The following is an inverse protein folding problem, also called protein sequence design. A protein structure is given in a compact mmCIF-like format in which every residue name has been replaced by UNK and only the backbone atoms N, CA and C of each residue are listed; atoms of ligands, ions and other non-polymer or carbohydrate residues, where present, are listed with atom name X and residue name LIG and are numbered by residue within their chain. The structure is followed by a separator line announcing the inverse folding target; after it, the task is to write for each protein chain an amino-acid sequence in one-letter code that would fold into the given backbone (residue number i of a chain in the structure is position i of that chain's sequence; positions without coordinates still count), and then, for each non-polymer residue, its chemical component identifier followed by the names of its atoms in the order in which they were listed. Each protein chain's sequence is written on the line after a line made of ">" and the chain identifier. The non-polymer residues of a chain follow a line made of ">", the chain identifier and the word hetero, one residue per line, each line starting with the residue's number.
data_IF_575464725345
#
_entry.id   IF_575464725345
#
_cell.length_a   1.000
_cell.length_b   1.000
_cell.length_c   1.000
_cell.angle_alpha   90.00
_cell.angle_beta   90.00
_cell.angle_gamma   90.00
#
_symmetry.space_group_name_H-M   'P 1'
#
loop_
_entity.id
_entity.type
_entity.pdbx_description
1 polymer ?
#
# COMPACT_ATOMS: atom_id res chain seq x y z
N UNK A 1 8.72 1.77 -3.99
CA UNK A 1 8.39 0.99 -3.81
C UNK A 1 6.57 0.45 -4.52
N UNK A 2 5.88 1.47 -4.08
CA UNK A 2 4.84 0.77 -5.00
C UNK A 2 4.81 0.68 -6.22
N UNK A 3 5.62 1.25 -6.97
CA UNK A 3 5.79 1.08 -8.64
C UNK A 3 6.45 -0.97 -8.57
N UNK A 4 7.04 -1.53 -7.77
CA UNK A 4 7.18 -2.74 -7.59
C UNK A 4 6.26 -3.83 -7.58
N UNK A 5 5.46 -3.55 -5.82
CA UNK A 5 4.75 -4.22 -5.41
C UNK A 5 3.33 -4.19 -6.34
N UNK A 6 2.90 -3.75 -6.71
CA UNK A 6 1.85 -2.92 -7.84
C UNK A 6 1.96 -3.23 -9.31
N UNK A 7 2.88 -3.99 -9.78
CA UNK A 7 3.34 -4.28 -10.91
C UNK A 7 2.39 -5.53 -11.33
N UNK A 8 1.96 -6.18 -10.20
CA UNK A 8 1.43 -7.71 -11.16
C UNK A 8 -0.45 -7.72 -10.84
N UNK A 9 -0.63 -6.57 -10.48
CA UNK A 9 -1.96 -5.60 -10.24
C UNK A 9 -2.34 -5.36 -11.64
N UNK A 10 -3.85 -5.80 -11.51
CA UNK A 10 -4.37 -5.54 -12.70
C UNK A 10 -5.25 -4.11 -12.25
N UNK A 11 -4.20 -2.79 -12.45
CA UNK A 11 -4.31 -1.14 -12.12
C UNK A 11 -5.47 -0.56 -13.34
N UNK A 12 -5.88 0.68 -12.92
CA UNK A 12 -6.62 1.68 -13.78
C UNK A 12 -5.49 2.26 -14.14
N UNK A 13 -5.89 3.22 -15.26
CA UNK A 13 -5.08 4.28 -15.97
C UNK A 13 -4.40 5.49 -14.99
N UNK A 14 -5.71 5.58 -14.04
CA UNK A 14 -5.55 6.91 -13.29
C UNK A 14 -5.25 6.48 -12.19
N UNK A 15 -4.01 5.33 -11.32
CA UNK A 15 -3.34 5.17 -9.97
C UNK A 15 -2.01 5.63 -10.18
N UNK A 16 -2.10 7.04 -9.29
CA UNK A 16 -0.99 7.96 -9.38
C UNK A 16 0.14 7.17 -8.36
N UNK A 17 1.31 6.83 -8.74
CA UNK A 17 2.09 6.39 -7.52
C UNK A 17 2.92 6.97 -6.84
N UNK A 18 3.38 8.64 -7.49
CA UNK A 18 3.38 9.63 -6.91
C UNK A 18 2.70 10.49 -5.25
N UNK A 19 1.26 9.82 -5.65
CA UNK A 19 0.27 10.45 -4.75
C UNK A 19 0.46 9.21 -3.95
N UNK A 20 0.10 8.11 -4.09
CA UNK A 20 0.53 6.96 -2.87
C UNK A 20 1.88 7.28 -2.27
N UNK A 21 3.26 7.36 -2.60
CA UNK A 21 4.77 7.42 -1.96
C UNK A 21 4.25 8.75 -1.26
N UNK A 22 3.28 10.12 -1.76
CA UNK A 22 3.31 11.32 -0.54
C UNK A 22 2.51 10.91 0.55
N UNK A 23 1.35 9.97 0.68
CA UNK A 23 -0.01 9.98 1.54
C UNK A 23 0.91 8.64 2.25
N UNK A 24 1.96 8.09 1.91
CA UNK A 24 2.57 6.90 3.07
C UNK A 24 3.97 7.62 3.43
N UNK A 25 4.18 8.45 3.85
CA UNK A 25 5.10 8.94 4.46
C UNK A 25 5.17 7.82 6.08
N UNK A 26 6.91 7.32 5.81
CA UNK A 26 6.78 6.56 7.19
C UNK A 26 6.27 5.58 7.24
N UNK A 27 6.05 4.88 6.35
CA UNK A 27 5.52 3.09 5.86
C UNK A 27 6.52 2.79 5.21
N UNK A 28 6.95 1.33 6.16
CA UNK A 28 8.04 0.63 5.88
C UNK A 28 7.60 0.00 4.56
N UNK A 29 8.49 -1.28 3.66
CA UNK A 29 8.51 -1.99 2.45
C UNK A 29 7.44 -2.76 2.66
N UNK A 30 7.22 -3.36 3.85
CA UNK A 30 6.12 -4.42 4.60
C UNK A 30 4.66 -3.78 4.47
N UNK A 31 4.73 -2.25 5.01
CA UNK A 31 3.28 -1.87 4.68
C UNK A 31 2.88 -1.54 3.74
N UNK A 32 3.62 -0.79 2.59
CA UNK A 32 3.54 -0.93 1.09
C UNK A 32 2.99 -2.49 0.46
N UNK A 33 3.76 -3.48 0.75
CA UNK A 33 3.08 -4.88 0.58
C UNK A 33 1.60 -5.39 1.01
N UNK A 34 1.54 -4.90 2.06
CA UNK A 34 0.24 -5.13 2.45
C UNK A 34 -0.99 -4.13 2.34
N UNK A 35 -0.28 -3.36 1.77
CA UNK A 35 -1.21 -1.88 1.89
C UNK A 35 -1.51 -2.99 -0.12
N UNK A 36 -1.11 -3.22 -0.47
CA UNK A 36 -1.08 -3.94 -2.03
C UNK A 36 -1.91 -5.11 -2.20
N UNK A 37 -1.33 -5.93 -0.85
CA UNK A 37 -2.05 -7.08 -0.87
C UNK A 37 -3.93 -6.93 -0.56
N UNK A 38 -4.14 -6.21 0.80
CA UNK A 38 -5.25 -6.18 1.15
C UNK A 38 -6.25 -5.18 -0.26
N UNK A 39 -5.71 -4.32 -0.71
CA UNK A 39 -6.55 -3.57 -1.78
C UNK A 39 -6.73 -4.73 -3.32
N UNK A 40 -6.14 -5.41 -3.25
CA UNK A 40 -5.98 -6.97 -4.64
C UNK A 40 -7.35 -7.35 -3.57
N UNK A 41 -7.10 -7.70 -2.25
CA UNK A 41 -8.11 -8.49 -2.09
C UNK A 41 -9.48 -8.30 -1.74
N UNK A 42 -10.01 -6.87 -1.00
CA UNK A 42 -10.74 -6.10 -1.41
C UNK A 42 -11.24 -6.31 -3.17
N UNK A 43 -10.73 -5.92 -4.15
CA UNK A 43 -11.42 -5.94 -5.10
C UNK A 43 -12.02 -7.52 -5.81
N UNK A 44 -10.84 -8.64 -5.37
CA UNK A 44 -11.56 -9.67 -5.54
C UNK A 44 -12.80 -10.26 -4.60
N UNK A 45 -13.02 -10.05 -3.07
CA UNK A 45 -13.85 -9.88 -2.24
C UNK A 45 -15.34 -9.03 -2.84
N UNK A 46 -15.35 -8.29 -3.48
CA UNK A 46 -16.25 -7.44 -4.27
C UNK A 46 -16.83 -7.81 -5.59
N UNK A 47 -15.49 -8.68 -6.16
CA UNK A 47 -16.20 -9.74 -7.50
C UNK A 47 -17.12 -10.56 -7.13
N UNK A 48 -16.55 -11.27 -6.05
CA UNK A 48 -17.45 -12.29 -5.78
C UNK A 48 -18.87 -12.40 -4.68
N UNK A 49 -18.47 -10.87 -4.31
CA UNK A 49 -19.73 -10.61 -3.92
C UNK A 49 -21.24 -10.22 -4.65
N UNK A 50 -20.55 -9.52 -6.11
CA UNK A 50 -21.65 -9.33 -7.21
C UNK A 50 -22.17 -10.43 -7.49
N UNK A 51 -21.66 -11.75 -7.48
CA UNK A 51 -21.86 -12.92 -8.21
C UNK A 51 -21.69 -13.70 -9.20
N UNK A 52 -20.75 -13.10 -9.53
CA UNK A 52 -19.97 -12.92 -10.81
C UNK A 52 -19.13 -14.31 -10.79
N UNK A 53 -18.93 -14.88 -9.41
CA UNK A 53 -18.48 -16.49 -9.50
C UNK A 53 -17.58 -16.67 -9.72
N UNK A 54 -16.84 -17.97 -10.66
CA UNK A 54 -15.41 -18.54 -11.45
C UNK A 54 -15.50 -17.92 -12.50
N UNK A 55 -16.56 -16.94 -12.81
CA UNK A 55 -16.42 -16.61 -14.47
C UNK A 55 -15.85 -15.25 -14.62
N UNK A 56 -14.60 -14.68 -14.93
CA UNK A 56 -14.40 -13.11 -15.37
C UNK A 56 -13.96 -12.76 -14.57
N UNK A 57 -13.25 -11.64 -14.34
CA UNK A 57 -12.26 -11.26 -13.57
C UNK A 57 -12.48 -10.01 -12.85
N UNK A 58 -11.81 -9.98 -11.55
CA UNK A 58 -12.28 -8.58 -10.72
C UNK A 58 -12.01 -7.67 -11.92
N UNK A 59 -12.62 -5.99 -11.33
CA UNK A 59 -12.22 -4.89 -11.84
C UNK A 59 -10.86 -4.11 -11.78
N UNK A 60 -10.61 -3.67 -13.05
CA UNK A 60 -9.28 -2.88 -12.24
C UNK A 60 -9.36 -2.29 -11.35
N UNK A 61 -7.96 -2.76 -10.02
CA UNK A 61 -7.89 -1.53 -9.10
C UNK A 61 -7.69 -0.29 -9.13
N UNK A 62 -8.52 0.80 -8.47
CA UNK A 62 -8.71 2.25 -8.64
C UNK A 62 -8.19 2.75 -7.73
N UNK A 63 -7.43 4.36 -7.37
CA UNK A 63 -6.86 5.02 -6.78
C UNK A 63 -7.55 4.76 -5.46
N UNK A 64 -8.97 5.01 -5.23
CA UNK A 64 -10.10 5.00 -4.46
C UNK A 64 -9.66 4.10 -3.68
N UNK A 65 -9.29 2.67 -4.25
CA UNK A 65 -9.23 1.52 -3.21
C UNK A 65 -7.86 1.29 -2.74
N UNK A 66 -6.79 2.15 -3.21
CA UNK A 66 -5.63 2.28 -1.97
C UNK A 66 -5.85 3.52 -1.13
N UNK A 67 -6.94 4.65 -1.25
CA UNK A 67 -7.06 5.78 -0.58
C UNK A 67 -7.44 4.81 1.10
N UNK A 68 -8.57 3.95 0.37
CA UNK A 68 -9.60 3.51 0.90
C UNK A 68 -8.78 2.09 2.48
N UNK A 69 -7.99 1.37 1.96
CA UNK A 69 -6.93 0.80 2.71
C UNK A 69 -5.80 1.58 3.45
N UNK A 70 -5.41 3.23 3.05
CA UNK A 70 -4.56 3.56 3.98
C UNK A 70 -5.09 4.45 5.01
N UNK A 71 -6.42 4.82 4.29
CA UNK A 71 -7.09 6.00 5.34
C UNK A 71 -7.39 4.44 6.84
N UNK A 72 -8.19 3.14 6.59
CA UNK A 72 -7.96 2.00 7.66
C UNK A 72 -6.95 1.90 8.44
N UNK A 73 -5.45 2.05 7.73
CA UNK A 73 -4.20 1.74 8.48
C UNK A 73 -3.67 3.01 9.11
N UNK A 74 -3.11 2.80 10.44
CA UNK A 74 -2.00 3.27 11.05
C UNK A 74 -0.59 3.02 10.26
N UNK A 75 0.17 4.36 10.11
CA UNK A 75 1.73 3.13 10.07
C UNK A 75 2.31 2.84 11.01
N UNK A 76 3.05 1.81 10.30
CA UNK A 76 3.39 1.03 11.51
C UNK A 76 4.72 1.32 12.17
N UNK A 77 5.72 2.35 11.70
CA UNK A 77 6.79 3.23 12.03
C UNK A 77 6.41 4.23 12.63
N UNK A 78 6.28 5.27 14.01
CA UNK A 78 5.91 6.57 14.21
C UNK A 78 7.31 7.36 14.37
N UNK A 79 7.20 8.47 13.93
CA UNK A 79 7.69 9.49 13.73
C UNK A 79 8.84 9.47 14.95
N UNK A 80 8.68 9.57 16.13
CA UNK A 80 9.38 9.42 17.42
C UNK A 80 10.63 8.37 17.29
N UNK A 81 9.55 7.09 17.20
CA UNK A 81 10.77 5.87 16.54
C UNK A 81 11.66 6.24 15.84
N UNK A 82 11.43 6.98 14.69
CA UNK A 82 12.05 7.43 13.11
C UNK A 82 13.26 7.98 13.83
N UNK A 83 12.86 9.14 14.72
CA UNK A 83 14.21 10.59 15.20
C UNK A 83 14.74 9.12 15.91
N UNK A 84 14.55 8.71 17.19
CA UNK A 84 15.33 7.89 17.93
C UNK A 84 16.12 6.70 17.44
N UNK A 85 15.78 6.01 15.99
CA UNK A 85 16.39 5.05 15.63
C UNK A 85 17.17 6.42 14.67
N UNK A 86 17.04 7.47 14.18
CA UNK A 86 17.94 8.42 13.26
C UNK A 86 19.51 8.93 14.79
N UNK A 87 18.83 9.24 15.89
CA UNK A 87 19.66 9.33 16.96
C UNK A 87 20.76 8.84 16.77
N UNK A 88 20.86 7.63 17.13
CA UNK A 88 21.18 6.27 17.47
C UNK A 88 21.75 5.94 16.37
N UNK A 89 21.77 6.24 14.86
CA UNK A 89 22.68 5.52 13.87
C UNK A 89 23.53 6.78 13.60
N UNK A 90 23.27 8.00 14.25
CA UNK A 90 24.14 8.99 14.06
C UNK A 90 25.23 9.05 15.37
N UNK A 91 24.53 8.86 16.27
CA UNK A 91 25.78 8.11 17.42
C UNK A 91 26.25 6.93 17.59
N UNK A 92 26.16 5.91 16.99
CA UNK A 92 26.80 4.54 16.90
C UNK A 92 26.92 4.02 15.28
N UNK A 93 26.19 4.87 14.37
CA UNK A 93 26.11 4.01 13.10
C UNK A 93 27.80 4.24 12.52
N UNK A 94 28.65 3.10 12.63
CA UNK A 94 29.83 3.39 11.77
C UNK A 94 29.84 3.01 10.14
N UNK A 95 30.84 3.99 9.48
CA UNK A 95 30.93 4.36 8.60
C UNK A 95 31.62 3.07 7.89
#
# INVERSE_FOLDING_TARGET
>A
MFEYYARKLDLDGNVEFGELARITNGYSGADIYNICMEVQMKVVSEFFEEGNGDEGKPRKIRMEDFMEVIRKRKPSVDLESMEKMLKWASKYGTS
#
